data_IF_550763327411
#
_entry.id   IF_550763327411
#
_cell.length_a   1.000
_cell.length_b   1.000
_cell.length_c   1.000
_cell.angle_alpha   90.00
_cell.angle_beta   90.00
_cell.angle_gamma   90.00
#
_symmetry.space_group_name_H-M   'P 1'
#
loop_
_entity.id
_entity.type
_entity.pdbx_description
1 polymer ?
#
# COMPACT_ATOMS: atom_id res chain seq x y z
N UNK A 1 -6.79 -9.18 22.48
CA UNK A 1 -5.77 -7.98 21.80
C UNK A 1 -7.10 -6.52 22.09
N UNK A 2 -6.67 -5.73 22.65
CA UNK A 2 -7.77 -4.68 22.42
C UNK A 2 -7.97 -3.42 21.20
N UNK A 3 -7.09 -4.18 20.66
CA UNK A 3 -6.57 -3.49 19.05
C UNK A 3 -7.79 -3.87 17.77
N UNK A 4 -7.90 -5.66 18.06
CA UNK A 4 -7.81 -6.46 17.10
C UNK A 4 -6.70 -6.59 16.45
N UNK A 5 -5.45 -6.10 16.09
CA UNK A 5 -4.18 -6.42 15.61
C UNK A 5 -3.50 -7.66 15.98
N UNK A 6 -2.99 -8.48 15.13
CA UNK A 6 -2.34 -9.51 15.45
C UNK A 6 -0.88 -9.33 15.97
N UNK A 7 -0.65 -10.53 16.80
CA UNK A 7 0.88 -9.99 17.88
C UNK A 7 1.77 -9.75 16.50
N UNK A 8 1.98 -10.53 15.12
CA UNK A 8 3.09 -10.18 14.02
C UNK A 8 2.50 -8.27 13.61
N UNK A 9 1.90 -7.97 14.24
CA UNK A 9 1.51 -6.50 13.97
C UNK A 9 2.23 -5.42 15.00
N UNK A 10 2.43 -6.14 16.02
CA UNK A 10 2.82 -5.71 17.27
C UNK A 10 4.59 -5.32 17.18
N UNK A 11 4.99 -4.22 18.26
CA UNK A 11 6.73 -4.02 17.47
C UNK A 11 7.58 -4.57 18.72
N UNK A 12 8.35 -5.35 18.11
CA UNK A 12 9.42 -5.55 18.88
C UNK A 12 10.46 -4.59 19.37
N UNK A 13 10.90 -4.80 20.63
CA UNK A 13 12.24 -4.18 20.78
C UNK A 13 13.25 -4.02 19.69
N UNK A 14 13.44 -4.73 19.53
CA UNK A 14 14.94 -4.51 17.99
C UNK A 14 14.37 -3.93 16.82
N UNK A 15 12.93 -4.52 16.39
CA UNK A 15 12.74 -3.85 15.19
C UNK A 15 12.28 -2.21 15.54
N UNK A 16 12.15 -2.02 16.37
CA UNK A 16 11.95 -0.31 16.99
C UNK A 16 13.40 0.19 17.25
N UNK A 17 14.20 -0.46 17.62
CA UNK A 17 15.59 -0.27 17.69
C UNK A 17 15.88 0.36 16.40
N UNK A 18 16.02 -0.36 15.05
CA UNK A 18 16.11 -0.41 13.78
C UNK A 18 15.75 0.46 13.03
N UNK A 19 14.34 0.80 13.06
CA UNK A 19 13.69 2.11 12.69
C UNK A 19 13.69 3.46 13.32
N UNK A 20 14.38 3.46 14.52
CA UNK A 20 14.28 4.57 15.24
C UNK A 20 15.97 4.87 15.07
N UNK A 21 16.67 3.96 14.88
CA UNK A 21 17.99 4.56 14.15
C UNK A 21 18.00 5.08 12.77
N UNK A 22 17.26 4.35 12.15
CA UNK A 22 16.66 5.01 10.45
C UNK A 22 16.17 6.27 10.53
N UNK A 23 15.30 6.78 11.34
CA UNK A 23 14.89 7.77 11.82
C UNK A 23 15.26 9.19 12.77
N UNK A 24 16.11 8.68 13.21
CA UNK A 24 16.60 9.51 13.89
C UNK A 24 17.23 10.40 13.26
N UNK A 25 18.61 10.62 12.07
CA UNK A 25 19.15 11.92 11.62
C UNK A 25 18.08 12.45 11.26
N UNK A 26 16.61 12.27 10.85
CA UNK A 26 15.35 12.99 9.80
C UNK A 26 14.66 13.35 11.45
N UNK A 27 14.68 13.58 12.29
CA UNK A 27 14.00 13.74 13.77
C UNK A 27 14.37 15.33 13.48
N UNK A 28 12.95 15.91 13.57
CA UNK A 28 13.28 17.70 13.50
C UNK A 28 13.36 18.05 12.55
N UNK A 29 13.50 17.32 11.31
CA UNK A 29 12.82 18.24 9.64
C UNK A 29 11.75 18.19 9.72
N UNK A 30 11.28 18.21 8.19
CA UNK A 30 9.86 18.94 7.84
C UNK A 30 9.82 17.73 7.51
N UNK A 31 8.44 17.33 6.87
CA UNK A 31 8.06 15.75 6.85
C UNK A 31 8.46 15.43 5.62
N UNK A 32 8.14 16.64 4.90
CA UNK A 32 9.13 16.16 3.16
C UNK A 32 10.32 15.67 3.30
N UNK A 33 10.87 16.36 4.07
CA UNK A 33 12.56 16.22 4.47
C UNK A 33 12.93 14.87 4.61
N UNK A 34 12.02 14.68 5.69
CA UNK A 34 12.06 13.12 7.05
C UNK A 34 11.65 11.92 5.41
N UNK A 35 10.66 12.10 4.54
CA UNK A 35 10.06 11.22 3.93
C UNK A 35 11.26 10.92 2.80
N UNK A 36 11.45 11.55 2.45
CA UNK A 36 13.16 11.78 1.42
C UNK A 36 14.41 11.25 1.82
N UNK A 37 14.43 11.74 2.88
CA UNK A 37 15.82 10.92 3.80
C UNK A 37 15.64 9.66 4.27
N UNK A 38 14.30 8.91 4.54
CA UNK A 38 13.66 7.75 5.07
C UNK A 38 14.17 7.11 3.58
N UNK A 39 13.74 7.32 2.50
CA UNK A 39 13.94 6.53 1.14
C UNK A 39 15.33 6.86 0.52
N UNK A 40 16.14 8.14 1.05
CA UNK A 40 17.15 8.25 0.56
C UNK A 40 18.25 7.04 0.54
N UNK A 41 18.12 6.46 1.54
CA UNK A 41 18.85 4.73 1.69
C UNK A 41 18.91 3.92 0.73
N UNK A 42 17.50 4.09 -0.03
CA UNK A 42 16.98 2.71 -0.47
C UNK A 42 17.96 2.53 -2.85
N UNK A 43 18.10 1.53 -2.42
CA UNK A 43 19.09 1.16 -3.96
C UNK A 43 18.14 1.32 -4.83
N UNK A 44 17.61 2.53 -5.19
CA UNK A 44 16.35 2.53 -6.50
C UNK A 44 16.35 2.10 -7.79
N UNK A 45 18.04 1.60 -8.25
CA UNK A 45 18.10 1.08 -9.60
C UNK A 45 18.61 -0.50 -9.30
N UNK A 46 18.69 -1.16 -8.17
CA UNK A 46 18.56 -2.60 -7.85
C UNK A 46 17.40 -3.00 -7.41
N UNK A 47 16.62 -2.40 -6.31
CA UNK A 47 15.46 -2.87 -5.69
C UNK A 47 14.29 -2.56 -5.69
N UNK A 48 14.09 -1.33 -6.90
CA UNK A 48 12.44 -1.28 -7.38
C UNK A 48 11.99 -2.38 -8.40
N UNK A 49 11.04 -3.09 -8.55
CA UNK A 49 10.33 -3.52 -10.02
C UNK A 49 11.29 -3.05 -11.64
N UNK A 50 11.02 -2.80 -11.95
CA UNK A 50 11.65 -2.32 -13.38
C UNK A 50 10.25 -1.26 -13.95
N UNK A 51 8.87 -1.76 -13.69
CA UNK A 51 7.87 -0.92 -13.80
C UNK A 51 7.84 0.47 -12.99
N UNK A 52 8.66 0.13 -12.06
CA UNK A 52 9.25 1.53 -11.29
C UNK A 52 10.07 2.04 -11.26
N UNK A 53 10.97 2.12 -11.94
CA UNK A 53 12.28 2.68 -12.19
C UNK A 53 11.93 3.75 -13.53
N UNK A 54 13.00 4.91 -13.07
CA UNK A 54 13.00 5.99 -13.81
C UNK A 54 13.18 5.64 -15.12
N UNK A 55 12.15 6.07 -16.09
CA UNK A 55 12.43 5.33 -17.67
C UNK A 55 13.72 5.86 -18.28
N UNK A 56 14.07 4.74 -18.67
CA UNK A 56 15.33 5.31 -19.37
C UNK A 56 15.38 4.65 -21.10
N UNK A 57 15.96 5.92 -21.68
CA UNK A 57 15.58 6.40 -23.43
C UNK A 57 15.11 7.91 -23.67
N UNK A 58 14.14 7.58 -24.73
CA UNK A 58 13.10 8.93 -24.75
C UNK A 58 12.29 9.25 -24.18
N UNK A 59 11.86 9.96 -23.68
CA UNK A 59 10.94 10.51 -23.27
C UNK A 59 9.38 10.06 -23.66
N UNK A 60 8.62 9.34 -22.85
CA UNK A 60 6.68 8.74 -23.54
C UNK A 60 6.16 10.00 -24.04
N UNK A 61 5.74 10.14 -25.11
CA UNK A 61 4.99 11.12 -25.88
C UNK A 61 4.19 11.33 -24.92
N UNK A 62 3.74 12.65 -24.66
CA UNK A 62 3.41 13.38 -23.61
C UNK A 62 2.65 14.92 -23.99
N UNK A 63 1.56 15.07 -24.91
CA UNK A 63 0.99 16.67 -25.41
C UNK A 63 0.82 17.41 -24.30
N UNK A 64 0.89 19.22 -24.72
CA UNK A 64 0.05 19.78 -23.77
C UNK A 64 -1.31 19.62 -23.85
N UNK A 65 -2.09 18.78 -24.82
CA UNK A 65 -3.44 18.38 -24.32
C UNK A 65 -3.75 17.54 -23.21
N UNK A 66 -2.87 16.28 -23.52
CA UNK A 66 -2.56 15.49 -22.32
C UNK A 66 -2.71 16.19 -20.64
N UNK A 67 -1.68 16.73 -20.63
CA UNK A 67 -1.10 17.87 -19.19
C UNK A 67 -2.82 18.57 -19.23
N UNK A 68 -3.05 19.18 -20.05
CA UNK A 68 -4.14 20.07 -19.95
C UNK A 68 -5.63 19.41 -19.26
N UNK A 69 -6.09 18.22 -19.99
CA UNK A 69 -6.68 17.07 -19.67
C UNK A 69 -6.53 16.59 -17.99
N UNK A 70 -5.72 16.12 -17.49
CA UNK A 70 -5.50 16.16 -16.14
C UNK A 70 -5.24 17.54 -15.36
N UNK A 71 -4.66 18.68 -15.94
CA UNK A 71 -4.90 19.75 -14.87
C UNK A 71 -6.37 19.98 -14.95
N UNK A 72 -7.58 19.70 -16.13
CA UNK A 72 -8.74 20.07 -15.98
C UNK A 72 -8.98 19.44 -14.61
N UNK A 73 -9.21 18.07 -14.92
CA UNK A 73 -9.64 17.24 -13.79
C UNK A 73 -9.23 17.81 -12.33
N UNK A 74 -8.04 18.32 -12.21
CA UNK A 74 -7.03 18.95 -10.63
C UNK A 74 -8.41 20.03 -10.67
N UNK A 75 -8.70 20.62 -11.73
CA UNK A 75 -9.39 22.01 -11.44
C UNK A 75 -10.62 21.68 -10.79
N UNK A 76 -11.35 20.72 -11.28
CA UNK A 76 -12.69 20.13 -11.07
C UNK A 76 -12.74 19.41 -10.09
N UNK A 77 -11.41 18.68 -9.04
CA UNK A 77 -11.31 18.23 -7.95
C UNK A 77 -11.25 18.93 -6.93
N UNK A 78 -10.87 20.52 -7.24
CA UNK A 78 -10.32 21.22 -6.52
C UNK A 78 -11.62 22.30 -6.00
N UNK A 79 -12.88 22.38 -6.80
CA UNK A 79 -13.88 22.81 -7.00
C UNK A 79 -15.00 22.41 -6.71
N UNK A 80 -15.00 21.00 -6.62
CA UNK A 80 -16.00 19.99 -6.53
C UNK A 80 -15.78 19.03 -5.29
N UNK A 81 -14.50 19.15 -4.90
CA UNK A 81 -14.02 17.86 -3.99
C UNK A 81 -13.53 16.01 -4.58
N UNK A 82 -14.67 16.16 -5.97
CA UNK A 82 -14.92 14.48 -6.26
C UNK A 82 -14.02 14.86 -7.80
N UNK A 83 -13.98 13.53 -8.50
CA UNK A 83 -13.26 13.73 -10.32
C UNK A 83 -14.78 13.84 -10.36
N UNK A 84 -14.88 13.81 -11.98
CA UNK A 84 -16.23 13.74 -12.74
C UNK A 84 -15.54 12.28 -13.84
N UNK A 85 -16.80 11.30 -14.48
CA UNK A 85 -16.45 10.52 -15.29
C UNK A 85 -15.71 10.95 -16.70
N UNK A 86 -14.44 10.32 -16.96
CA UNK A 86 -13.69 10.75 -17.62
C UNK A 86 -12.99 9.44 -18.12
N UNK A 87 -12.39 9.52 -19.65
CA UNK A 87 -10.80 9.07 -19.85
C UNK A 87 -9.72 10.09 -20.16
N UNK A 88 -8.70 9.27 -19.59
CA UNK A 88 -7.31 10.23 -19.38
C UNK A 88 -5.98 9.62 -19.97
N UNK A 89 -5.23 9.66 -20.28
CA UNK A 89 -3.97 9.22 -20.63
C UNK A 89 -3.66 9.09 -19.71
N UNK A 90 -2.25 8.06 -20.02
CA UNK A 90 -1.25 7.90 -19.12
C UNK A 90 0.15 7.88 -20.18
N UNK A 91 0.90 8.17 -19.32
CA UNK A 91 2.66 8.22 -20.28
C UNK A 91 2.63 6.73 -20.46
N UNK A 92 2.99 6.84 -21.85
CA UNK A 92 3.08 5.09 -22.46
C UNK A 92 1.70 4.51 -23.37
N UNK A 93 0.67 5.09 -24.09
CA UNK A 93 -0.42 4.99 -24.52
C UNK A 93 -1.61 4.71 -23.86
N UNK A 94 -1.50 3.96 -22.47
CA UNK A 94 -2.47 3.91 -21.74
C UNK A 94 -3.22 4.87 -21.24
N UNK A 95 -4.28 4.28 -21.06
CA UNK A 95 -5.70 5.43 -20.30
C UNK A 95 -6.21 4.76 -19.17
N UNK A 96 -6.16 5.29 -18.63
CA UNK A 96 -7.39 5.53 -17.01
C UNK A 96 -9.06 5.87 -17.43
N UNK A 97 -9.69 5.25 -17.31
CA UNK A 97 -11.54 5.38 -17.20
C UNK A 97 -11.59 5.40 -15.27
N UNK A 98 -12.36 6.86 -14.82
CA UNK A 98 -12.80 7.24 -14.00
C UNK A 98 -14.61 7.19 -14.69
N UNK A 99 -15.14 6.29 -13.79
CA UNK A 99 -16.16 5.81 -14.13
C UNK A 99 -17.49 7.23 -12.78
N UNK A 100 -19.06 7.31 -13.41
CA UNK A 100 -20.26 8.10 -12.33
C UNK A 100 -19.59 7.56 -11.12
N UNK A 101 -19.55 6.40 -10.87
CA UNK A 101 -19.59 5.83 -9.24
C UNK A 101 -18.17 5.65 -8.83
N UNK A 102 -17.32 6.31 -9.08
CA UNK A 102 -15.74 6.12 -9.25
C UNK A 102 -15.18 4.89 -9.27
N UNK A 103 -15.59 4.55 -9.93
CA UNK A 103 -14.89 3.18 -10.37
C UNK A 103 -13.84 3.46 -11.46
N UNK A 104 -13.00 2.60 -11.29
CA UNK A 104 -11.73 2.87 -12.11
C UNK A 104 -10.93 1.73 -12.48
N UNK A 105 -10.71 1.92 -14.18
CA UNK A 105 -9.87 0.77 -14.94
C UNK A 105 -8.75 1.44 -15.38
N UNK A 106 -7.64 0.81 -16.06
CA UNK A 106 -6.50 1.23 -16.59
C UNK A 106 -6.28 0.37 -18.04
N UNK A 107 -6.89 0.71 -19.00
CA UNK A 107 -6.82 -0.27 -20.27
C UNK A 107 -7.73 -1.46 -20.19
N UNK A 108 -9.29 -1.12 -19.54
CA UNK A 108 -10.47 -2.51 -19.60
C UNK A 108 -9.59 -3.64 -18.01
N UNK A 109 -8.54 -3.12 -17.07
CA UNK A 109 -8.28 -3.77 -15.98
C UNK A 109 -8.88 -3.19 -14.50
N UNK A 110 -9.66 -3.54 -14.39
CA UNK A 110 -10.46 -2.84 -13.06
C UNK A 110 -9.74 -2.74 -12.37
N UNK A 111 -9.73 -1.82 -11.28
CA UNK A 111 -8.91 -1.25 -10.06
C UNK A 111 -9.59 -1.73 -8.93
N UNK A 112 -9.09 -2.58 -8.12
CA UNK A 112 -9.60 -3.21 -7.05
C UNK A 112 -10.30 -1.74 -5.58
N UNK A 113 -9.50 -0.70 -5.74
CA UNK A 113 -9.27 0.48 -5.24
C UNK A 113 -8.69 1.80 -5.86
N UNK A 114 -9.38 2.99 -5.12
CA UNK A 114 -9.56 3.91 -5.68
C UNK A 114 -8.20 4.52 -5.40
N UNK A 115 -7.40 5.12 -6.61
CA UNK A 115 -5.99 6.06 -6.95
C UNK A 115 -6.21 6.83 -5.83
N UNK A 116 -4.83 7.82 -5.18
CA UNK A 116 -4.80 9.35 -5.53
C UNK A 116 -4.65 9.92 -6.25
N UNK A 117 -6.20 10.51 -6.97
CA UNK A 117 -6.19 10.95 -8.16
C UNK A 117 -5.75 12.56 -8.34
N UNK A 118 -5.70 12.88 -6.90
CA UNK A 118 -5.62 14.77 -7.23
C UNK A 118 -3.86 14.50 -7.11
N UNK A 119 -3.06 13.83 -6.52
CA UNK A 119 -1.68 13.77 -6.29
C UNK A 119 -1.56 13.06 -7.80
N UNK A 120 -1.68 12.38 -8.31
CA UNK A 120 -1.53 12.25 -10.17
C UNK A 120 -2.23 13.14 -10.76
N UNK A 121 -2.80 13.46 -10.61
CA UNK A 121 -3.44 14.68 -11.45
C UNK A 121 -2.34 16.22 -11.25
N UNK A 122 -1.46 16.31 -10.21
CA UNK A 122 -0.80 17.30 -10.11
C UNK A 122 0.74 16.83 -10.54
N UNK A 123 1.14 15.57 -11.08
CA UNK A 123 1.93 15.02 -12.00
C UNK A 123 1.52 15.22 -13.14
N UNK A 124 0.94 14.49 -13.55
CA UNK A 124 0.39 14.22 -14.93
C UNK A 124 -0.17 15.71 -15.45
N UNK A 125 0.05 16.52 -14.60
CA UNK A 125 -0.50 18.16 -15.30
C UNK A 125 0.57 18.65 -15.76
N UNK A 126 2.15 18.16 -15.67
CA UNK A 126 3.43 18.73 -15.73
C UNK A 126 3.97 17.95 -16.62
N UNK A 127 4.41 18.28 -17.77
CA UNK A 127 5.29 17.05 -19.19
C UNK A 127 6.64 16.85 -18.32
N UNK A 128 6.94 17.79 -17.43
CA UNK A 128 8.61 17.06 -17.15
C UNK A 128 8.58 16.13 -16.03
N UNK A 129 7.12 16.11 -15.65
CA UNK A 129 7.05 14.59 -14.79
C UNK A 129 6.40 13.31 -15.54
N UNK A 130 6.41 13.08 -16.43
CA UNK A 130 5.91 12.28 -17.07
C UNK A 130 7.02 11.14 -16.96
N UNK A 131 8.41 11.37 -17.24
CA UNK A 131 9.21 10.26 -17.30
C UNK A 131 9.85 9.43 -15.74
N UNK A 132 9.16 9.91 -14.92
CA UNK A 132 9.44 9.76 -13.63
C UNK A 132 8.98 8.39 -12.83
N UNK A 133 8.34 7.62 -13.84
CA UNK A 133 7.98 6.11 -13.89
C UNK A 133 8.16 5.58 -15.03
N UNK A 134 8.72 4.62 -15.00
CA UNK A 134 9.06 3.77 -16.52
C UNK A 134 7.67 3.47 -16.98
N UNK A 135 6.62 2.73 -16.33
CA UNK A 135 5.50 2.19 -16.76
C UNK A 135 4.49 3.03 -15.45
N UNK A 136 3.73 3.63 -16.40
CA UNK A 136 2.13 4.00 -15.08
C UNK A 136 1.50 3.24 -14.96
N UNK A 137 1.07 2.43 -16.49
CA UNK A 137 -0.55 1.24 -15.90
C UNK A 137 -0.09 0.47 -14.80
N UNK A 138 1.58 -0.22 -15.09
CA UNK A 138 1.78 -1.21 -14.20
C UNK A 138 1.93 -1.04 -12.54
N UNK A 139 2.31 0.65 -12.72
CA UNK A 139 2.82 0.72 -11.29
C UNK A 139 1.50 1.88 -10.56
N UNK A 140 0.37 2.43 -11.63
CA UNK A 140 -0.72 2.84 -11.39
C UNK A 140 -1.75 1.41 -10.74
N UNK A 141 -1.72 -0.05 -11.45
CA UNK A 141 -2.65 -1.19 -10.84
C UNK A 141 -1.42 -1.47 -9.54
N UNK A 142 -0.44 -1.56 -9.27
CA UNK A 142 0.89 -1.85 -7.97
C UNK A 142 0.05 -0.71 -6.99
N UNK A 143 -0.37 0.66 -7.14
CA UNK A 143 -0.44 1.45 -6.05
C UNK A 143 -1.71 1.01 -5.50
N UNK A 144 -3.17 0.72 -6.79
CA UNK A 144 -3.92 0.51 -6.10
C UNK A 144 -4.80 -0.84 -5.47
N UNK A 145 -3.38 -1.63 -5.50
CA UNK A 145 -3.32 -2.99 -4.72
C UNK A 145 -3.01 -2.75 -3.44
N UNK A 146 -1.85 -1.57 -3.44
CA UNK A 146 -1.12 -1.80 -1.81
C UNK A 146 -1.83 -0.90 -0.94
N UNK A 147 -2.69 0.28 -1.66
CA UNK A 147 -3.60 1.18 -0.45
C UNK A 147 -5.08 0.84 -0.67
N UNK A 148 -5.84 1.28 0.76
CA UNK A 148 -7.03 1.55 1.22
C UNK A 148 -7.81 2.50 1.47
N UNK A 149 -9.23 2.75 0.71
CA UNK A 149 -9.79 3.97 1.50
C UNK A 149 -10.11 3.78 2.77
N UNK A 150 -9.85 4.97 3.24
CA UNK A 150 -9.68 5.38 4.77
C UNK A 150 -11.14 6.43 4.89
N UNK A 151 -12.17 5.50 5.12
CA UNK A 151 -13.14 6.72 5.99
C UNK A 151 -13.04 7.26 6.74
N UNK A 152 -13.98 8.40 7.01
CA UNK A 152 -14.40 8.60 8.83
C UNK A 152 -14.38 8.32 9.53
N UNK A 153 -13.22 7.95 10.54
CA UNK A 153 -13.89 7.09 11.78
C UNK A 153 -13.25 7.28 13.10
N UNK A 154 -14.16 6.95 13.99
CA UNK A 154 -13.74 6.79 15.54
C UNK A 154 -12.87 6.02 15.97
N UNK A 155 -12.48 6.34 16.93
CA UNK A 155 -11.06 6.06 17.65
C UNK A 155 -10.86 4.67 17.86
N UNK A 156 -12.43 3.86 18.56
CA UNK A 156 -12.39 2.13 18.16
C UNK A 156 -12.70 1.73 17.19
N UNK A 157 -12.75 2.22 16.02
CA UNK A 157 -13.20 1.32 14.87
C UNK A 157 -11.78 1.67 14.07
N UNK A 158 -10.03 2.09 14.71
CA UNK A 158 -9.49 1.37 14.04
C UNK A 158 -8.39 0.15 13.54
N UNK A 159 -9.02 -0.32 14.87
CA UNK A 159 -8.83 -1.37 15.39
C UNK A 159 -9.60 -2.44 14.45
N UNK A 160 -10.20 -2.62 14.65
CA UNK A 160 -11.38 -3.60 13.39
C UNK A 160 -11.09 -3.27 11.93
N UNK A 161 -10.46 -1.98 11.81
CA UNK A 161 -10.89 -1.18 10.30
C UNK A 161 -9.53 -2.25 9.88
N UNK A 162 -8.21 -1.69 10.53
CA UNK A 162 -6.77 -2.55 10.34
C UNK A 162 -6.90 -4.19 9.94
N UNK A 163 -7.65 -4.25 10.96
CA UNK A 163 -7.87 -6.11 10.59
C UNK A 163 -8.82 -6.48 9.78
N UNK A 164 -10.06 -5.47 9.56
CA UNK A 164 -10.72 -6.27 8.21
C UNK A 164 -10.19 -5.52 6.67
N UNK A 165 -9.29 -4.15 6.63
CA UNK A 165 -8.66 -4.02 5.55
C UNK A 165 -7.24 -4.49 5.28
N UNK A 166 -6.84 -5.55 6.16
CA UNK A 166 -5.68 -5.84 6.13
C UNK A 166 -5.86 -7.19 4.89
N UNK A 167 -4.33 -7.64 4.73
CA UNK A 167 -4.32 -8.65 3.49
C UNK A 167 -3.45 -9.51 4.45
N UNK A 168 -3.86 -11.45 3.53
CA UNK A 168 -3.19 -12.52 4.72
C UNK A 168 -1.81 -12.20 4.29
N UNK A 169 -1.09 -12.72 4.85
CA UNK A 169 0.40 -12.57 4.25
C UNK A 169 0.69 -13.51 3.43
N UNK A 170 0.10 -14.80 3.25
CA UNK A 170 -0.40 -15.53 2.25
C UNK A 170 -1.86 -16.18 2.42
N UNK A 171 -2.27 -16.02 0.81
CA UNK A 171 -3.86 -16.32 0.59
C UNK A 171 -3.73 -17.88 0.58
N UNK A 172 -3.26 -18.99 0.83
CA UNK A 172 -3.29 -20.15 0.61
C UNK A 172 -2.59 -21.18 2.01
N UNK A 173 -2.87 -22.22 2.20
CA UNK A 173 -1.65 -22.82 3.25
C UNK A 173 -0.45 -23.58 2.14
N UNK A 174 -0.76 -24.46 1.23
CA UNK A 174 0.40 -24.34 0.31
C UNK A 174 0.09 -24.01 -1.36
N UNK A 175 1.03 -24.26 -1.93
CA UNK A 175 1.45 -23.56 -3.26
C UNK A 175 0.30 -23.76 -4.57
N UNK A 176 -0.22 -25.17 -4.29
CA UNK A 176 -1.33 -26.05 -5.21
C UNK A 176 -2.31 -25.63 -5.37
N UNK A 177 -3.14 -25.02 -4.22
CA UNK A 177 -4.32 -24.47 -3.80
C UNK A 177 -4.77 -23.40 -4.78
N UNK A 178 -5.19 -23.83 -5.37
CA UNK A 178 -6.33 -22.23 -6.46
C UNK A 178 -7.47 -22.04 -5.56
N UNK A 179 -8.13 -22.40 -4.94
CA UNK A 179 -8.93 -21.31 -3.91
C UNK A 179 -8.76 -20.56 -2.78
N UNK A 180 -8.82 -19.45 -2.46
CA UNK A 180 -8.50 -18.59 -1.35
C UNK A 180 -9.50 -19.26 -0.31
N UNK A 181 -8.60 -19.96 0.59
CA UNK A 181 -9.35 -20.26 2.13
C UNK A 181 -10.16 -19.02 2.67
N UNK A 182 -9.17 -18.59 2.73
CA UNK A 182 -9.35 -17.32 3.89
C UNK A 182 -10.48 -15.97 3.72
N UNK A 183 -11.12 -15.32 4.07
CA UNK A 183 -12.54 -14.41 3.44
C UNK A 183 -11.58 -13.22 3.61
N UNK A 184 -10.51 -12.78 3.73
CA UNK A 184 -9.04 -11.86 3.38
C UNK A 184 -9.05 -11.50 2.12
N UNK A 185 -8.39 -10.20 2.15
CA UNK A 185 -7.91 -9.73 0.65
C UNK A 185 -6.10 -10.83 0.55
N UNK A 186 -6.30 -11.11 -0.79
CA UNK A 186 -4.95 -11.99 -1.03
C UNK A 186 -3.45 -10.81 -0.68
N UNK A 187 -2.23 -10.94 -0.69
CA UNK A 187 -1.20 -9.97 -0.94
C UNK A 187 -1.45 -9.24 -2.16
N UNK A 188 -1.25 -7.77 -1.87
CA UNK A 188 -1.03 -6.87 -2.52
C UNK A 188 0.02 -7.23 -3.97
N UNK A 189 0.98 -7.70 -3.53
CA UNK A 189 1.95 -8.25 -4.75
C UNK A 189 1.27 -9.32 -5.88
N UNK A 190 0.78 -10.36 -5.05
CA UNK A 190 -0.22 -11.42 -6.00
C UNK A 190 -0.85 -10.60 -6.69
N UNK A 191 -2.24 -9.58 -6.18
CA UNK A 191 -3.02 -9.00 -6.88
C UNK A 191 -2.40 -8.55 -8.04
N UNK A 192 -1.59 -7.96 -7.98
CA UNK A 192 -0.54 -6.84 -9.31
C UNK A 192 -0.69 -7.62 -9.93
N UNK A 193 0.48 -8.86 -9.68
CA UNK A 193 0.99 -9.74 -10.29
C UNK A 193 -0.45 -10.70 -11.01
N UNK A 194 -1.14 -11.09 -10.71
CA UNK A 194 -2.23 -11.63 -11.46
C UNK A 194 -3.03 -10.68 -12.08
N UNK A 195 -3.24 -9.79 -11.67
CA UNK A 195 -4.13 -7.89 -13.20
C UNK A 195 -3.10 -8.01 -13.30
N UNK A 196 -2.26 -8.52 -14.09
CA UNK A 196 -1.43 -8.67 -15.39
C UNK A 196 -0.72 -9.57 -16.09
N UNK A 197 -1.98 -10.88 -15.62
CA UNK A 197 -1.95 -12.11 -16.17
C UNK A 197 -3.10 -11.57 -17.06
N UNK A 198 -3.37 -12.43 -18.21
CA UNK A 198 -4.01 -12.65 -19.55
C UNK A 198 -5.18 -13.63 -18.49
N UNK A 199 -5.20 -14.32 -17.81
CA UNK A 199 -6.34 -15.23 -16.81
C UNK A 199 -6.81 -14.30 -16.10
N UNK A 200 -7.99 -14.56 -15.82
CA UNK A 200 -9.31 -14.29 -14.30
C UNK A 200 -9.55 -14.63 -13.84
N UNK A 201 -9.43 -14.59 -12.25
CA UNK A 201 -10.47 -15.31 -11.09
C UNK A 201 -11.41 -16.02 -11.37
N UNK A 202 -12.10 -16.86 -11.36
CA UNK A 202 -12.82 -17.44 -11.10
C UNK A 202 -13.76 -18.42 -9.76
N UNK A 203 -14.86 -19.25 -9.87
CA UNK A 203 -15.15 -19.84 -8.77
C UNK A 203 -14.29 -20.85 -8.42
N UNK A 204 -12.96 -21.03 -9.13
CA UNK A 204 -12.58 -22.27 -8.61
C UNK A 204 -10.80 -21.61 -8.84
N UNK A 205 -10.54 -20.48 -8.86
CA UNK A 205 -9.07 -19.79 -9.55
C UNK A 205 -9.18 -18.72 -8.71
N UNK A 206 -8.28 -18.33 -7.22
CA UNK A 206 -8.08 -17.12 -7.13
C UNK A 206 -7.33 -16.43 -7.54
N UNK A 207 -7.00 -14.69 -7.23
CA UNK A 207 -6.11 -13.98 -8.33
C UNK A 207 -4.71 -13.96 -7.76
N UNK A 208 -4.41 -14.33 -6.37
CA UNK A 208 -3.42 -15.51 -6.08
C UNK A 208 -2.88 -15.88 -6.68
N UNK A 209 -3.26 -17.40 -6.63
CA UNK A 209 -3.13 -18.27 -7.64
C UNK A 209 -3.09 -18.44 -9.26
N UNK A 210 -3.26 -17.93 -9.43
CA UNK A 210 -3.13 -16.91 -11.29
C UNK A 210 -1.74 -16.35 -11.07
N UNK A 211 -1.80 -15.42 -10.03
CA UNK A 211 0.25 -15.03 -9.56
C UNK A 211 1.26 -15.62 -9.47
N UNK A 212 0.91 -17.06 -8.87
CA UNK A 212 1.69 -17.97 -8.15
C UNK A 212 2.22 -18.76 -9.26
N UNK A 213 0.97 -18.76 -10.48
CA UNK A 213 1.33 -19.88 -11.51
C UNK A 213 2.15 -19.46 -12.31
N UNK A 214 2.48 -17.92 -12.65
CA UNK A 214 2.80 -17.01 -13.39
C UNK A 214 4.05 -16.49 -12.89
N UNK A 215 5.42 -17.26 -12.56
CA UNK A 215 6.37 -17.03 -11.65
C UNK A 215 7.73 -16.30 -12.91
N UNK A 216 6.84 -16.30 -14.49
CA UNK A 216 8.01 -16.04 -15.30
C UNK A 216 7.97 -14.36 -15.10
N UNK A 217 6.42 -14.02 -15.02
CA UNK A 217 6.30 -12.48 -14.99
C UNK A 217 6.00 -11.85 -13.58
N UNK A 218 6.62 -12.59 -12.43
CA UNK A 218 7.44 -12.15 -11.74
C UNK A 218 9.21 -11.97 -11.57
N UNK A 219 9.46 -12.77 -12.24
CA UNK A 219 11.00 -12.95 -13.03
C UNK A 219 10.89 -11.57 -13.68
N UNK A 220 10.29 -11.14 -14.96
CA UNK A 220 10.31 -10.36 -15.65
C UNK A 220 9.95 -8.79 -14.99
N UNK A 221 9.55 -8.81 -14.25
CA UNK A 221 8.98 -7.77 -12.92
C UNK A 221 10.23 -7.07 -12.67
N UNK A 222 11.29 -8.10 -12.11
CA UNK A 222 12.46 -7.91 -11.08
C UNK A 222 11.89 -7.03 -10.17
N UNK A 223 13.32 -6.55 -9.27
CA UNK A 223 13.22 -6.01 -8.01
C UNK A 223 13.05 -6.97 -6.77
N UNK A 224 13.37 -6.33 -5.39
CA UNK A 224 13.61 -6.60 -4.38
C UNK A 224 11.94 -7.30 -3.92
N UNK A 225 11.05 -6.93 -4.18
CA UNK A 225 9.76 -7.64 -4.15
C UNK A 225 9.45 -9.25 -4.95
N UNK A 226 10.11 -9.18 -5.96
CA UNK A 226 9.63 -10.84 -6.67
C UNK A 226 11.04 -11.63 -6.29
N UNK A 227 11.83 -10.68 -6.10
CA UNK A 227 13.17 -11.94 -5.53
C UNK A 227 12.83 -12.24 -4.82
N UNK A 228 12.08 -11.51 -3.22
CA UNK A 228 12.17 -12.15 -2.19
C UNK A 228 10.19 -13.00 -2.30
N UNK A 229 9.72 -12.71 -3.43
CA UNK A 229 8.45 -13.54 -3.14
C UNK A 229 8.50 -15.08 -3.81
N UNK A 230 9.91 -15.20 -4.62
CA UNK A 230 10.32 -16.19 -5.76
C UNK A 230 10.62 -17.53 -4.25
N UNK A 231 12.14 -16.46 -3.83
CA UNK A 231 12.66 -17.13 -2.79
C UNK A 231 11.64 -17.92 -1.51
N UNK A 232 10.26 -16.74 -1.55
CA UNK A 232 9.55 -17.82 -0.59
C UNK A 232 8.55 -19.08 -0.82
N UNK A 233 8.24 -18.76 -2.54
CA UNK A 233 7.66 -19.58 -3.30
C UNK A 233 8.23 -20.81 -3.68
N UNK A 234 9.90 -21.03 -2.84
CA UNK A 234 10.48 -22.42 -3.23
C UNK A 234 10.26 -23.20 -1.70
N UNK A 235 10.01 -22.64 -0.77
CA UNK A 235 10.10 -22.98 0.70
C UNK A 235 9.05 -23.30 1.61
N UNK A 236 8.05 -24.41 1.27
CA UNK A 236 6.74 -24.64 1.80
C UNK A 236 6.90 -24.46 3.76
N UNK A 237 8.04 -24.38 4.28
CA UNK A 237 7.87 -24.05 5.52
C UNK A 237 7.23 -22.59 5.90
N UNK A 238 8.31 -21.54 4.92
CA UNK A 238 7.91 -20.35 4.97
C UNK A 238 6.63 -19.82 4.61
N UNK A 239 5.93 -20.38 3.49
CA UNK A 239 4.86 -20.19 3.33
C UNK A 239 3.41 -21.06 4.01
N UNK A 240 3.68 -21.94 4.70
CA UNK A 240 2.97 -22.57 5.55
C UNK A 240 3.19 -21.19 7.55
N UNK A 241 4.00 -20.55 7.77
CA UNK A 241 4.25 -19.42 8.64
C UNK A 241 3.33 -18.36 8.14
N UNK A 242 3.83 -17.47 6.90
CA UNK A 242 2.86 -16.62 6.06
C UNK A 242 1.60 -16.57 6.12
N UNK A 243 0.83 -18.25 5.62
CA UNK A 243 -0.88 -18.43 5.48
C UNK A 243 -1.21 -17.32 6.85
N UNK A 244 -0.31 -17.87 8.00
CA UNK A 244 -0.98 -17.80 9.56
C UNK A 244 -0.98 -16.05 9.83
N UNK A 245 -0.19 -15.41 9.30
CA UNK A 245 0.35 -14.16 9.44
C UNK A 245 -1.22 -13.08 8.74
N UNK A 246 -0.99 -11.83 9.59
CA UNK A 246 -1.49 -10.85 8.43
C UNK A 246 -1.02 -9.63 8.87
N UNK A 247 -0.99 -8.54 7.49
CA UNK A 247 -0.35 -7.37 7.07
C UNK A 247 -1.25 -6.39 7.38
N UNK A 248 -1.07 -5.49 8.26
CA UNK A 248 -1.92 -4.10 8.09
C UNK A 248 -2.02 -3.04 7.26
N UNK A 249 -2.75 -2.37 6.78
CA UNK A 249 -2.24 -1.88 5.40
C UNK A 249 -1.77 -0.40 5.87
N UNK A 250 -0.84 0.15 5.31
CA UNK A 250 -0.24 1.47 5.34
C UNK A 250 -0.10 2.27 5.18
N UNK A 251 -0.63 2.35 3.73
CA UNK A 251 -0.96 3.07 2.24
C UNK A 251 -2.39 3.27 2.51
N UNK A 252 -2.75 4.47 2.64
CA UNK A 252 -4.57 4.88 2.21
C UNK A 252 -4.80 5.99 1.36
N UNK A 253 -5.69 6.36 1.03
CA UNK A 253 -6.23 7.24 0.16
C UNK A 253 -7.08 7.65 0.79
N UNK A 254 -7.54 8.91 0.78
CA UNK A 254 -8.29 9.98 2.04
C UNK A 254 -8.47 11.18 0.95
N UNK A 255 -9.37 11.52 0.77
CA UNK A 255 -9.50 12.94 -0.02
C UNK A 255 -8.76 12.84 -1.34
N UNK A 256 -8.85 11.68 -2.52
CA UNK A 256 -7.73 11.31 -3.60
C UNK A 256 -6.50 11.77 -3.17
N UNK A 257 -6.09 11.87 -1.88
CA UNK A 257 -4.89 11.90 -2.02
C UNK A 257 -3.92 11.05 -1.15
N UNK A 258 -2.79 10.57 -1.84
CA UNK A 258 -2.16 9.05 -0.88
C UNK A 258 -1.83 9.78 0.73
N UNK A 259 -1.82 9.03 1.65
CA UNK A 259 -1.44 9.27 2.93
C UNK A 259 -0.92 8.03 3.25
N UNK A 260 0.13 8.46 4.52
CA UNK A 260 0.79 7.08 5.35
C UNK A 260 0.06 7.04 7.00
N UNK A 261 -0.29 6.03 6.90
CA UNK A 261 -1.06 5.35 8.54
C UNK A 261 0.36 5.78 9.86
N UNK A 262 0.24 6.43 11.13
CA UNK A 262 1.35 6.61 11.77
C UNK A 262 0.39 6.84 13.18
N UNK A 263 1.48 6.69 13.95
CA UNK A 263 0.71 6.34 16.26
C UNK A 263 0.97 8.13 15.95
N UNK A 264 0.51 8.87 16.80
CA UNK A 264 0.38 10.24 17.34
C UNK A 264 -0.53 10.47 18.50
N UNK A 265 0.60 10.50 19.93
CA UNK A 265 0.32 10.69 20.63
C UNK A 265 -0.90 9.48 21.31
N UNK A 266 -0.25 8.25 21.07
CA UNK A 266 -0.83 7.06 21.28
C UNK A 266 -1.94 6.42 20.44
N UNK A 267 -2.41 7.26 19.33
CA UNK A 267 -3.48 7.03 18.68
C UNK A 267 -2.99 7.31 17.21
N UNK A 268 -3.77 6.09 16.37
CA UNK A 268 -3.81 6.06 14.72
C UNK A 268 -4.30 7.33 13.89
N UNK A 269 -3.62 7.82 13.23
CA UNK A 269 -3.61 8.99 12.45
C UNK A 269 -2.86 8.96 11.04
N UNK A 270 -3.40 10.16 10.30
CA UNK A 270 -2.66 9.88 8.85
C UNK A 270 -1.75 11.25 8.87
N UNK A 271 -0.74 10.74 8.08
CA UNK A 271 0.08 12.20 7.62
C UNK A 271 -0.15 11.80 5.61
N UNK A 272 -0.12 13.02 5.31
CA UNK A 272 0.23 13.53 3.86
C UNK A 272 1.16 12.94 3.10
N UNK A 273 1.41 11.99 2.27
CA UNK A 273 2.82 11.72 1.86
C UNK A 273 3.12 12.89 0.47
N UNK A 274 4.37 13.61 0.28
CA UNK A 274 4.82 14.38 -0.47
C UNK A 274 4.65 13.99 -2.13
N UNK A 275 4.10 14.39 -2.68
CA UNK A 275 3.73 13.84 -4.08
C UNK A 275 5.65 14.01 -4.97
N UNK A 276 6.29 13.43 -4.27
CA UNK A 276 7.56 12.85 -4.79
C UNK A 276 7.57 11.72 -5.53
N UNK A 277 7.80 11.28 -6.67
CA UNK A 277 8.13 9.96 -7.44
C UNK A 277 8.70 8.79 -6.51
N UNK A 278 10.00 9.19 -5.77
CA UNK A 278 11.07 8.72 -5.86
C UNK A 278 10.44 8.52 -4.07
N UNK A 279 9.83 8.84 -3.36
CA UNK A 279 8.76 8.22 -2.38
C UNK A 279 8.02 7.35 -2.92
N UNK A 280 7.11 7.85 -3.37
CA UNK A 280 6.47 7.06 -3.76
C UNK A 280 6.59 5.85 -3.80
N UNK A 281 7.15 5.58 -5.48
CA UNK A 281 8.12 4.31 -5.87
C UNK A 281 8.40 3.06 -4.68
N UNK A 282 8.80 4.13 -3.85
CA UNK A 282 9.56 3.03 -2.41
C UNK A 282 8.95 2.64 -1.69
N UNK A 283 8.25 3.45 -1.29
CA UNK A 283 6.89 3.15 -0.25
C UNK A 283 5.89 1.96 -0.91
N UNK A 284 5.87 2.71 -2.31
CA UNK A 284 4.64 0.91 -2.52
C UNK A 284 5.63 -0.35 -3.07
N UNK A 285 6.81 -0.11 -3.34
CA UNK A 285 7.47 -1.65 -3.87
C UNK A 285 7.85 -1.89 -1.96
N UNK A 286 8.17 -1.42 -0.80
CA UNK A 286 8.14 -1.86 0.58
C UNK A 286 6.44 -2.34 0.63
N UNK A 287 5.03 -1.92 0.10
CA UNK A 287 4.24 -2.66 1.13
C UNK A 287 4.01 -3.86 -0.39
N UNK A 288 4.91 -4.31 -1.11
CA UNK A 288 4.31 -5.22 -2.39
C UNK A 288 5.53 -6.56 -1.57
N UNK A 289 6.49 -6.31 -0.69
CA UNK A 289 7.32 -7.44 -0.43
C UNK A 289 6.77 -8.29 0.82
N UNK A 290 7.16 -9.48 0.94
CA UNK A 290 6.34 -10.36 2.07
C UNK A 290 6.91 -9.68 3.41
N UNK A 291 5.98 -10.00 4.26
CA UNK A 291 6.10 -9.30 5.90
C UNK A 291 6.74 -9.35 6.39
N UNK A 292 7.84 -10.33 6.30
CA UNK A 292 8.97 -10.59 7.20
C UNK A 292 10.05 -9.82 6.53
N UNK A 293 9.80 -9.04 5.11
CA UNK A 293 11.28 -8.74 4.57
C UNK A 293 11.57 -7.49 5.11
N UNK A 294 12.51 -6.92 4.93
CA UNK A 294 13.19 -5.38 5.44
C UNK A 294 12.30 -4.21 4.91
N UNK A 295 11.49 -4.32 3.42
CA UNK A 295 10.93 -3.40 3.43
C UNK A 295 9.25 -3.65 3.97
N UNK A 296 8.96 -4.40 3.97
CA UNK A 296 7.45 -4.54 4.63
C UNK A 296 7.87 -4.44 6.33
N UNK A 297 8.69 -4.57 7.09
CA UNK A 297 9.45 -4.34 7.99
C UNK A 297 9.01 -2.71 8.41
N UNK A 298 10.00 -2.14 7.55
CA UNK A 298 10.30 -0.70 7.78
C UNK A 298 8.36 -0.04 7.38
N UNK A 299 8.03 -0.46 6.46
CA UNK A 299 6.48 0.08 6.55
C UNK A 299 5.64 -0.34 7.97
N UNK A 300 5.98 -1.58 8.55
CA UNK A 300 5.42 -2.00 9.75
C UNK A 300 5.91 -1.32 11.29
N UNK A 301 6.92 -0.63 11.22
CA UNK A 301 7.62 -0.13 11.99
C UNK A 301 7.40 1.43 11.98
N UNK A 302 7.41 2.11 10.62
CA UNK A 302 7.22 3.88 10.71
C UNK A 302 5.96 3.88 11.11
N UNK A 303 4.99 3.18 11.30
CA UNK A 303 3.51 3.14 11.96
C UNK A 303 4.20 3.43 13.59
N UNK A 304 4.39 2.65 14.25
CA UNK A 304 4.62 2.93 15.34
C UNK A 304 6.13 3.94 16.16
N UNK A 305 6.56 4.50 15.19
CA UNK A 305 7.76 5.26 15.39
C UNK A 305 8.03 6.33 14.86
N UNK A 306 7.24 6.67 13.74
CA UNK A 306 7.34 8.28 12.97
C UNK A 306 7.03 9.00 13.76
N UNK A 307 6.10 9.12 14.69
CA UNK A 307 6.14 10.51 15.34
C UNK A 307 6.84 10.22 17.00
N UNK A 308 7.01 9.45 17.87
CA UNK A 308 7.52 9.30 18.65
C UNK A 308 8.79 8.11 18.72
N UNK A 309 9.64 7.86 19.58
CA UNK A 309 10.71 6.37 19.54
C UNK A 309 9.77 5.52 20.64
N UNK A 310 9.28 5.58 21.26
CA UNK A 310 8.25 4.93 22.46
C UNK A 310 6.91 4.66 21.77
N UNK A 311 6.22 5.10 21.20
CA UNK A 311 4.83 5.34 20.95
C UNK A 311 4.43 3.70 21.04
N UNK A 312 3.18 4.11 21.84
CA UNK A 312 2.17 2.44 22.28
C UNK A 312 0.62 3.27 21.79
N UNK A 313 0.12 2.45 21.40
CA UNK A 313 -1.56 2.76 20.93
C UNK A 313 -2.51 2.43 22.28
N UNK A 314 -2.63 2.85 22.66
CA UNK A 314 -3.57 3.14 23.76
C UNK A 314 -4.91 3.24 23.90
N UNK A 315 -5.51 2.19 24.54
CA UNK A 315 -6.84 2.41 24.37
C UNK A 315 -7.84 3.29 24.66
N UNK A 316 -8.69 3.93 23.71
CA UNK A 316 -10.08 4.71 23.94
C UNK A 316 -10.53 5.06 25.52
N UNK A 317 -11.04 6.11 25.88
CA UNK A 317 -11.31 6.36 27.20
C UNK A 317 -12.69 5.13 27.52
N UNK A 318 -13.31 5.31 26.13
CA UNK A 318 -14.97 4.05 26.22
C UNK A 318 -14.39 2.61 26.13
N UNK A 319 -13.16 2.30 25.71
CA UNK A 319 -13.21 0.63 25.71
C UNK A 319 -12.06 0.57 27.67
N UNK A 320 -11.58 1.78 27.92
CA UNK A 320 -10.98 1.30 29.03
C UNK A 320 -12.63 1.16 30.64
N UNK A 321 -13.51 2.16 29.82
CA UNK A 321 -14.31 1.99 30.94
C UNK A 321 -15.17 0.43 30.53
N UNK A 322 -15.40 0.08 29.15
CA UNK A 322 -15.75 -0.63 29.07
C UNK A 322 -15.34 -2.02 29.80
N UNK A 323 -13.29 -1.83 29.31
CA UNK A 323 -12.95 -3.50 30.17
C UNK A 323 -12.69 -2.78 31.82
N UNK A 324 -13.31 -2.13 32.55
CA UNK A 324 -13.43 -2.12 34.21
C UNK A 324 -14.51 -2.61 33.72
N UNK A 325 -16.24 -2.29 33.08
CA UNK A 325 -17.06 -3.00 33.73
C UNK A 325 -17.07 -4.26 33.57
N UNK A 326 -16.75 -4.93 32.50
CA UNK A 326 -16.14 -6.55 31.77
C UNK A 326 -15.49 -6.94 33.11
N UNK A 327 -13.94 -6.55 33.75
CA UNK A 327 -13.68 -6.72 34.59
C UNK A 327 -14.32 -7.13 35.97
N UNK A 328 -15.45 -5.88 36.51
CA UNK A 328 -16.20 -6.03 37.40
C UNK A 328 -16.99 -6.81 37.36
N UNK A 329 -17.46 -7.62 36.35
CA UNK A 329 -18.56 -8.14 36.42
C UNK A 329 -18.36 -9.21 36.27
N UNK A 330 -16.88 -9.88 35.77
CA UNK A 330 -15.84 -11.14 35.96
C UNK A 330 -16.10 -11.43 37.50
N UNK A 331 -15.22 -10.25 38.03
CA UNK A 331 -14.54 -10.64 39.32
C UNK A 331 -16.02 -10.99 40.47
N UNK A 332 -17.66 -10.17 39.95
CA UNK A 332 -18.47 -10.05 40.70
C UNK A 332 -19.32 -12.08 40.46
N UNK A 333 -18.49 -12.58 39.62
CA UNK A 333 -19.34 -14.02 39.41
C UNK A 333 -18.30 -15.04 39.80
N UNK A 334 -17.10 -14.81 40.66
CA UNK A 334 -16.78 -15.73 41.03
C UNK A 334 -14.99 -15.82 40.74
#
# INVERSE_FOLDING_TARGET
PFFGLLDSQLPTPDGRARMNSTLSPHRGLSQEQRLAGLVGGAHISTELPQPFKTRRGPAPIWSDESCEMWAGLLRAMNAQGKPYSCLLPLPGESFIMIEEDGAQSIDGIELDRQLPLRDIAVWLSNSNRRATVSDWKSFLIALSSVTRELPPMQEEQWGPWMGRAGWAGFDAPNLLMSESIRGGSTHPYFEWIGKQCDESPDERTSIGYIARMNQNLMCEVEGRPSEAWLEILEDDEKVSEMFNSMVAPRLVVMDYELHFLVLRNGRPCTIPITIDPKVWRVLVSWALEPPDSRGAEKLRYLFWCWSSEYEDWRPSTRQLRSTKMLRSTIESLG
#
